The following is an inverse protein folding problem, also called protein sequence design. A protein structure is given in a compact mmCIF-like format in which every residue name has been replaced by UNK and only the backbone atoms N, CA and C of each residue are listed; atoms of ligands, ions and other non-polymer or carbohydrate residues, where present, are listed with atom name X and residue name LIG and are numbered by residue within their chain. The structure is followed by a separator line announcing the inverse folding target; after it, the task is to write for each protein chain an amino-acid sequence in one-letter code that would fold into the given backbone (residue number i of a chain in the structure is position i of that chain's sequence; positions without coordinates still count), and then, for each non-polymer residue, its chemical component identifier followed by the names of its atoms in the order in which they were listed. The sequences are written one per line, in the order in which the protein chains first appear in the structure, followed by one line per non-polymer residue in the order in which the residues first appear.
data_IF_411390921163
#
_entry.id   IF_411390921163
#
_cell.length_a   1.000
_cell.length_b   1.000
_cell.length_c   1.000
_cell.angle_alpha   90.00
_cell.angle_beta   90.00
_cell.angle_gamma   90.00
#
_symmetry.space_group_name_H-M   'P 1'
#
loop_
_entity.id
_entity.type
_entity.pdbx_description
1 polymer ?
#
# COMPACT_ATOMS: atom_id res chain seq x y z
N UNK A 1 19.62 -21.36 -14.44
CA UNK A 1 19.45 -21.55 -12.71
C UNK A 1 17.53 -21.73 -12.25
N UNK A 2 17.60 -22.47 -11.29
CA UNK A 2 15.93 -23.18 -10.78
C UNK A 2 16.49 -23.36 -9.63
N UNK A 3 15.54 -22.54 -8.70
CA UNK A 3 15.56 -23.17 -7.42
C UNK A 3 14.22 -22.98 -6.53
N UNK A 4 13.70 -23.97 -5.49
CA UNK A 4 12.33 -23.78 -4.75
C UNK A 4 12.30 -23.70 -3.92
N UNK A 5 11.73 -22.66 -3.02
CA UNK A 5 11.55 -21.95 -1.56
C UNK A 5 10.42 -22.00 -1.20
N UNK A 6 10.48 -22.89 -0.02
CA UNK A 6 8.93 -22.30 0.65
C UNK A 6 8.64 -22.00 1.84
N UNK A 7 7.60 -21.42 2.10
CA UNK A 7 7.23 -20.24 3.18
C UNK A 7 5.89 -20.94 3.43
N UNK A 8 5.47 -20.94 4.68
CA UNK A 8 4.27 -21.16 5.47
C UNK A 8 3.82 -19.27 6.08
N UNK A 9 2.43 -19.68 5.28
CA UNK A 9 1.55 -18.55 5.07
C UNK A 9 0.16 -19.56 5.75
N UNK A 10 -0.32 -18.17 6.57
CA UNK A 10 -2.07 -18.66 6.36
C UNK A 10 -2.64 -20.09 6.53
N UNK A 11 -1.77 -21.00 7.44
CA UNK A 11 -1.69 -22.40 7.72
C UNK A 11 -1.35 -23.28 6.70
N UNK A 12 -0.61 -22.63 5.31
CA UNK A 12 -0.56 -23.76 4.40
C UNK A 12 1.09 -23.32 4.02
N UNK A 13 1.55 -24.33 3.68
CA UNK A 13 2.57 -24.20 2.36
C UNK A 13 2.85 -23.89 1.49
N UNK A 14 3.30 -22.42 0.60
CA UNK A 14 3.42 -21.95 -0.40
C UNK A 14 4.61 -22.13 -1.37
N UNK A 15 4.56 -23.09 -2.53
CA UNK A 15 5.97 -23.31 -2.90
C UNK A 15 6.08 -22.14 -4.12
N UNK A 16 7.40 -21.28 -3.86
CA UNK A 16 7.39 -20.40 -4.82
C UNK A 16 8.88 -21.08 -6.12
N UNK A 17 8.79 -20.66 -7.30
CA UNK A 17 9.79 -21.31 -7.71
C UNK A 17 10.13 -19.99 -8.40
N UNK A 18 11.80 -19.92 -8.28
CA UNK A 18 12.82 -18.85 -8.38
C UNK A 18 13.74 -19.27 -10.21
N UNK A 19 13.89 -18.32 -10.84
CA UNK A 19 13.81 -18.86 -12.07
C UNK A 19 14.35 -17.65 -12.81
N UNK A 20 15.52 -17.44 -13.93
CA UNK A 20 16.06 -17.06 -14.74
C UNK A 20 15.79 -17.53 -16.24
N UNK A 21 14.71 -18.65 -16.24
CA UNK A 21 14.58 -19.87 -17.29
C UNK A 21 13.16 -19.16 -17.54
N UNK A 22 12.77 -19.13 -19.11
CA UNK A 22 11.23 -18.48 -19.53
C UNK A 22 10.67 -19.49 -19.40
N UNK A 23 10.79 -20.75 -20.07
CA UNK A 23 10.57 -22.04 -20.06
C UNK A 23 9.81 -22.63 -18.74
N UNK A 24 10.29 -22.14 -17.39
CA UNK A 24 10.10 -22.53 -16.40
C UNK A 24 8.92 -21.97 -15.73
N UNK A 25 9.47 -19.95 -16.21
CA UNK A 25 8.50 -19.16 -15.64
C UNK A 25 6.80 -19.40 -16.36
N UNK A 26 7.19 -19.47 -17.38
CA UNK A 26 5.69 -19.93 -18.61
C UNK A 26 5.00 -21.11 -17.77
N UNK A 27 6.17 -22.28 -17.69
CA UNK A 27 5.14 -23.12 -17.15
C UNK A 27 4.37 -23.21 -15.54
N UNK A 28 5.37 -22.26 -14.67
CA UNK A 28 4.72 -22.18 -13.78
C UNK A 28 3.36 -20.88 -13.83
N UNK A 29 3.18 -20.19 -14.65
CA UNK A 29 2.36 -19.26 -14.70
C UNK A 29 1.24 -20.37 -15.53
N UNK A 30 1.14 -20.88 -15.90
CA UNK A 30 0.60 -21.98 -16.79
C UNK A 30 -0.54 -22.83 -15.67
N UNK A 31 0.54 -23.15 -14.64
CA UNK A 31 -0.06 -24.33 -13.44
C UNK A 31 -0.68 -23.09 -12.16
N UNK A 32 -0.48 -21.97 -12.90
CA UNK A 32 -0.84 -20.89 -11.18
C UNK A 32 0.07 -20.88 -9.93
N UNK A 33 1.17 -21.24 -10.21
CA UNK A 33 2.22 -21.43 -9.24
C UNK A 33 3.06 -19.73 -9.00
N UNK A 34 3.09 -19.78 -7.81
CA UNK A 34 3.92 -19.04 -7.16
C UNK A 34 5.30 -18.83 -8.12
N UNK A 35 6.07 -17.56 -8.39
CA UNK A 35 7.49 -17.94 -9.06
C UNK A 35 7.91 -16.23 -8.97
N UNK A 36 9.25 -16.27 -8.68
CA UNK A 36 9.99 -14.97 -8.92
C UNK A 36 11.12 -15.30 -10.10
N UNK A 37 10.74 -13.84 -11.17
CA UNK A 37 12.19 -13.81 -12.01
C UNK A 37 13.07 -13.68 -11.58
N UNK A 38 14.44 -13.83 -11.93
CA UNK A 38 15.57 -13.97 -11.61
C UNK A 38 16.27 -12.93 -13.17
N UNK A 39 16.23 -11.53 -13.31
CA UNK A 39 16.48 -10.84 -14.09
C UNK A 39 18.01 -10.99 -14.77
N UNK A 40 19.07 -10.43 -13.35
CA UNK A 40 20.45 -10.79 -13.91
C UNK A 40 21.14 -9.41 -14.87
N UNK A 41 21.71 -10.07 -15.37
CA UNK A 41 22.87 -8.77 -16.12
C UNK A 41 21.93 -9.16 -17.40
N UNK A 42 21.45 -9.80 -18.26
CA UNK A 42 20.92 -9.78 -19.36
C UNK A 42 19.29 -9.27 -18.98
N UNK A 43 18.70 -8.67 -18.38
CA UNK A 43 17.35 -8.59 -18.09
C UNK A 43 16.46 -8.65 -19.21
N UNK A 44 16.76 -8.34 -20.47
CA UNK A 44 15.97 -8.38 -21.56
C UNK A 44 15.62 -9.93 -22.48
N UNK A 45 16.10 -10.49 -22.31
CA UNK A 45 15.97 -11.88 -22.40
C UNK A 45 15.28 -12.74 -21.24
N UNK A 46 14.26 -11.86 -20.32
CA UNK A 46 13.69 -12.97 -19.31
C UNK A 46 12.29 -12.50 -20.03
N UNK A 47 11.31 -13.24 -19.68
CA UNK A 47 9.56 -12.41 -20.06
C UNK A 47 9.38 -12.26 -18.89
N UNK A 48 9.42 -10.81 -18.62
CA UNK A 48 8.89 -10.48 -17.32
C UNK A 48 7.29 -10.28 -17.30
N UNK A 49 6.48 -10.69 -18.00
CA UNK A 49 5.02 -10.78 -18.07
C UNK A 49 4.33 -12.28 -18.01
N UNK A 50 5.85 -13.22 -17.42
CA UNK A 50 5.50 -14.52 -16.64
C UNK A 50 5.08 -14.69 -15.56
N UNK A 51 5.29 -13.72 -14.61
CA UNK A 51 5.48 -13.65 -13.27
C UNK A 51 5.27 -12.00 -12.96
N UNK A 52 4.48 -11.52 -11.87
CA UNK A 52 4.40 -10.27 -11.40
C UNK A 52 5.79 -9.84 -10.66
N UNK A 53 6.64 -11.11 -10.11
CA UNK A 53 7.68 -10.62 -9.07
C UNK A 53 9.08 -11.19 -9.52
N UNK A 54 10.10 -9.93 -9.61
CA UNK A 54 11.03 -10.20 -10.31
C UNK A 54 12.27 -9.52 -9.32
N UNK A 55 13.73 -9.90 -8.88
CA UNK A 55 14.61 -9.38 -8.65
C UNK A 55 15.88 -9.49 -9.46
N UNK A 56 16.82 -8.60 -9.70
CA UNK A 56 18.04 -8.37 -10.19
C UNK A 56 19.03 -9.38 -10.35
N UNK A 57 19.10 -9.93 -8.45
CA UNK A 57 20.39 -11.43 -8.70
C UNK A 57 19.39 -12.02 -7.22
N UNK A 58 20.05 -13.10 -6.88
CA UNK A 58 19.66 -13.94 -5.92
C UNK A 58 19.37 -13.28 -4.56
N UNK A 59 20.50 -12.50 -4.11
CA UNK A 59 20.74 -12.10 -3.38
C UNK A 59 19.92 -11.08 -2.37
N UNK A 60 18.81 -10.62 -3.48
CA UNK A 60 18.05 -9.51 -3.29
C UNK A 60 16.90 -10.24 -3.08
N UNK A 61 16.43 -11.66 -2.14
CA UNK A 61 15.56 -12.62 -2.23
C UNK A 61 15.57 -13.05 -0.63
N UNK A 62 15.05 -12.19 -0.20
CA UNK A 62 14.79 -12.09 1.52
C UNK A 62 13.67 -13.24 1.53
N UNK A 63 13.93 -13.55 3.24
CA UNK A 63 12.62 -14.25 3.80
C UNK A 63 11.34 -13.24 3.69
N UNK A 64 11.55 -11.70 4.19
CA UNK A 64 10.21 -10.80 4.12
C UNK A 64 9.87 -10.84 2.75
N UNK A 65 10.41 -10.55 1.25
CA UNK A 65 10.33 -10.59 0.19
C UNK A 65 9.32 -11.93 -0.02
N UNK A 66 9.92 -12.99 0.06
CA UNK A 66 9.37 -14.39 -0.46
C UNK A 66 8.29 -14.66 0.82
N UNK A 67 7.69 -13.82 1.77
CA UNK A 67 6.82 -14.10 2.49
C UNK A 67 5.69 -12.71 2.11
N UNK A 68 5.98 -11.82 0.74
CA UNK A 68 5.04 -11.10 0.65
C UNK A 68 4.67 -11.66 -0.81
N UNK A 69 5.36 -12.16 -1.58
CA UNK A 69 5.33 -13.52 -2.86
C UNK A 69 4.19 -14.25 -2.43
N UNK A 70 4.46 -14.84 -1.54
CA UNK A 70 3.24 -15.97 -0.63
C UNK A 70 2.15 -15.40 -0.67
N UNK A 71 1.99 -14.52 0.36
CA UNK A 71 0.79 -13.60 1.03
C UNK A 71 -0.02 -12.89 -0.31
N UNK A 72 0.43 -12.46 -1.78
CA UNK A 72 -0.02 -11.65 -2.21
C UNK A 72 -0.52 -13.09 -3.69
N UNK A 73 0.21 -13.87 -3.82
CA UNK A 73 -0.15 -15.34 -4.51
C UNK A 73 -1.55 -15.38 -4.18
N UNK A 74 -1.49 -16.02 -2.42
CA UNK A 74 -2.55 -16.69 -1.83
C UNK A 74 -3.63 -14.92 -1.77
N UNK A 75 -3.55 -14.06 -2.48
CA UNK A 75 -4.23 -12.63 -2.39
C UNK A 75 -4.93 -11.82 -0.93
N UNK A 76 -3.77 -13.08 0.24
CA UNK A 76 -3.78 -11.93 1.53
C UNK A 76 -3.16 -10.74 1.39
N UNK A 77 -3.83 -9.82 1.45
CA UNK A 77 -3.21 -8.17 1.87
C UNK A 77 -2.48 -8.16 2.97
N UNK A 78 -0.76 -7.55 2.75
CA UNK A 78 0.19 -7.92 3.58
C UNK A 78 -0.09 -6.10 4.82
N UNK A 79 -0.01 -6.45 6.03
CA UNK A 79 0.35 -5.79 6.76
C UNK A 79 1.51 -4.69 6.79
N UNK A 80 1.63 -3.34 6.54
CA UNK A 80 2.56 -2.37 6.37
C UNK A 80 3.27 -2.17 7.89
N UNK A 81 2.32 -1.80 8.94
CA UNK A 81 2.48 -1.48 10.38
C UNK A 81 1.82 -2.33 11.36
N UNK A 82 2.14 -3.10 11.86
CA UNK A 82 0.97 -3.33 13.39
C UNK A 82 1.53 -2.72 14.59
N UNK A 83 0.50 -1.93 15.10
CA UNK A 83 0.91 -1.09 15.81
C UNK A 83 -0.67 -1.53 16.99
N UNK A 84 -0.37 -2.79 17.71
CA UNK A 84 -0.99 -3.67 18.53
C UNK A 84 -3.02 -3.65 17.79
N UNK A 85 -3.57 -3.12 18.39
CA UNK A 85 -5.05 -3.00 18.44
C UNK A 85 -5.09 -2.72 16.10
N UNK A 86 -4.50 -1.28 16.64
CA UNK A 86 -4.38 -0.74 14.74
C UNK A 86 -3.35 -1.52 14.12
N UNK A 87 -3.46 -1.67 12.51
CA UNK A 87 -2.68 -1.94 11.62
C UNK A 87 -3.10 -0.52 10.34
N UNK A 88 -2.22 -0.84 9.69
CA UNK A 88 -2.00 -0.57 8.22
C UNK A 88 -1.79 -1.70 7.32
N UNK A 89 -2.64 -1.82 6.44
CA UNK A 89 -3.39 -2.94 5.83
C UNK A 89 -3.42 -2.70 4.37
N UNK A 90 -2.84 -3.22 3.23
CA UNK A 90 -3.18 -3.04 1.84
C UNK A 90 -4.64 -3.13 1.66
N UNK A 91 -5.16 -2.48 0.94
CA UNK A 91 -6.63 -2.86 0.69
C UNK A 91 -7.24 -4.18 0.13
N UNK A 92 -8.24 -4.34 -0.05
CA UNK A 92 -8.55 -5.69 -0.88
C UNK A 92 -9.54 -5.41 -1.69
N UNK A 93 -10.45 -5.79 -2.45
CA UNK A 93 -11.73 -5.73 -3.09
C UNK A 93 -12.80 -5.74 -2.52
N UNK A 94 -13.05 -6.24 -1.06
CA UNK A 94 -13.74 -6.61 -0.08
C UNK A 94 -14.02 -5.42 0.72
N UNK A 95 -12.85 -4.72 0.77
CA UNK A 95 -12.86 -3.01 1.08
C UNK A 95 -13.66 -2.11 0.98
N UNK A 96 -13.92 -2.59 -0.61
CA UNK A 96 -14.28 -1.22 -1.56
C UNK A 96 -15.82 -0.66 -1.07
N UNK A 97 -16.72 -1.38 -0.90
CA UNK A 97 -18.57 -1.09 -0.59
C UNK A 97 -18.20 -0.25 0.55
N UNK A 98 -17.61 -0.90 1.60
CA UNK A 98 -17.44 0.25 2.99
C UNK A 98 -16.96 1.39 2.46
N UNK A 99 -16.11 1.60 1.99
CA UNK A 99 -15.27 3.00 2.15
C UNK A 99 -16.42 3.81 1.00
N UNK A 100 -16.97 3.56 0.03
CA UNK A 100 -17.73 4.14 -0.35
C UNK A 100 -19.56 4.35 0.27
N UNK A 101 -19.61 3.60 1.43
CA UNK A 101 -20.94 4.11 1.96
C UNK A 101 -19.98 4.94 3.23
N UNK A 102 -19.37 4.76 3.55
CA UNK A 102 -18.77 5.78 4.31
C UNK A 102 -18.63 7.08 3.61
N UNK A 103 -18.29 7.09 2.25
CA UNK A 103 -17.86 8.51 1.63
C UNK A 103 -19.44 8.80 1.36
N UNK A 104 -20.19 7.98 0.95
CA UNK A 104 -21.64 8.90 0.92
C UNK A 104 -22.40 9.07 1.69
N UNK A 105 -21.82 8.39 3.29
CA UNK A 105 -22.23 9.33 4.73
C UNK A 105 -21.79 10.90 4.82
N UNK A 106 -21.08 11.26 4.52
CA UNK A 106 -20.36 12.01 4.77
C UNK A 106 -19.25 13.10 3.76
N UNK A 107 -19.68 13.21 2.88
CA UNK A 107 -19.27 14.03 1.80
C UNK A 107 -20.05 15.18 1.48
N UNK A 108 -21.09 15.42 2.18
CA UNK A 108 -21.41 16.86 2.19
C UNK A 108 -20.95 17.69 2.94
N UNK A 109 -20.39 17.20 4.12
CA UNK A 109 -19.66 18.05 5.17
C UNK A 109 -18.22 17.82 4.70
N UNK A 110 -17.86 16.90 4.14
CA UNK A 110 -16.47 16.73 4.19
C UNK A 110 -15.70 16.82 2.34
N UNK A 111 -16.49 16.80 1.37
CA UNK A 111 -15.94 16.96 -0.02
C UNK A 111 -15.10 18.38 -0.22
N UNK A 112 -15.15 19.12 0.77
CA UNK A 112 -14.37 20.51 0.58
C UNK A 112 -12.44 20.11 1.33
N UNK A 113 -12.43 19.02 1.86
CA UNK A 113 -11.09 18.39 2.34
C UNK A 113 -10.70 17.37 1.89
N UNK A 114 -11.74 16.30 1.35
CA UNK A 114 -11.49 15.27 0.17
C UNK A 114 -11.13 15.98 -1.22
N UNK A 115 -9.57 16.31 -1.16
CA UNK A 115 -9.16 16.23 -2.36
C UNK A 115 -9.45 15.61 -3.73
N UNK A 116 -8.83 15.70 -4.76
CA UNK A 116 -9.07 15.01 -6.00
C UNK A 116 -8.78 13.75 -5.95
N UNK A 117 -7.74 13.12 -5.36
CA UNK A 117 -7.18 11.87 -4.91
C UNK A 117 -8.38 11.13 -4.48
N UNK A 118 -9.25 11.40 -3.46
CA UNK A 118 -10.32 10.67 -3.43
C UNK A 118 -10.90 9.80 -4.62
N UNK A 119 -11.22 10.67 -5.26
CA UNK A 119 -11.75 9.88 -6.65
C UNK A 119 -11.20 8.53 -7.57
N UNK A 120 -9.67 8.03 -6.63
CA UNK A 120 -9.47 7.09 -6.91
C UNK A 120 -10.22 5.67 -6.10
N UNK A 121 -10.01 6.16 -5.08
CA UNK A 121 -10.95 5.25 -4.23
C UNK A 121 -12.46 4.92 -4.36
N UNK A 122 -13.16 6.06 -5.04
CA UNK A 122 -14.48 5.35 -4.96
C UNK A 122 -14.81 5.09 -6.51
N UNK A 123 -14.12 5.22 -7.71
CA UNK A 123 -14.06 4.72 -8.62
C UNK A 123 -13.93 3.30 -8.24
N UNK A 124 -14.69 2.30 -8.56
CA UNK A 124 -14.45 0.78 -9.01
C UNK A 124 -13.45 0.27 -9.71
N UNK A 125 -13.31 1.10 -11.02
CA UNK A 125 -12.36 0.31 -11.99
C UNK A 125 -10.64 0.74 -11.46
N UNK A 126 -10.77 2.42 -11.01
CA UNK A 126 -9.48 2.67 -10.60
C UNK A 126 -9.04 1.82 -9.36
N UNK A 127 -9.77 1.83 -8.25
CA UNK A 127 -9.84 1.30 -6.91
C UNK A 127 -9.16 -0.66 -7.46
N UNK A 128 -9.83 -0.87 -7.82
CA UNK A 128 -9.57 -2.30 -8.24
C UNK A 128 -8.20 -2.31 -9.05
N UNK A 129 -7.82 -1.48 -10.00
CA UNK A 129 -6.82 -1.13 -10.31
C UNK A 129 -5.27 -1.26 -9.59
N UNK A 130 -5.78 0.02 -8.65
CA UNK A 130 -4.87 0.21 -7.66
C UNK A 130 -4.50 -0.97 -6.56
N UNK A 131 -5.52 -1.74 -6.46
CA UNK A 131 -5.29 -2.98 -5.45
C UNK A 131 -4.48 -3.95 -6.20
N UNK A 132 -4.61 -4.25 -7.32
CA UNK A 132 -4.60 -5.15 -8.23
C UNK A 132 -2.94 -5.15 -8.72
N UNK A 133 -2.29 -3.86 -8.91
CA UNK A 133 -1.27 -3.43 -9.55
C UNK A 133 -0.44 -2.67 -8.97
N UNK A 134 -1.02 -1.53 -8.17
CA UNK A 134 -0.44 -0.23 -7.39
C UNK A 134 0.46 -0.96 -6.04
N UNK A 135 0.53 -2.00 -5.23
CA UNK A 135 1.12 -2.80 -4.87
C UNK A 135 2.37 -3.20 -5.12
N UNK A 136 1.93 -3.84 -6.57
CA UNK A 136 3.06 -4.65 -7.39
C UNK A 136 4.16 -3.86 -7.77
N UNK A 137 4.10 -2.72 -7.67
CA UNK A 137 5.03 -1.66 -8.84
C UNK A 137 5.48 -0.75 -7.47
N UNK A 138 4.75 -0.51 -6.49
CA UNK A 138 5.34 0.80 -5.24
C UNK A 138 5.49 0.35 -4.38
N UNK A 139 6.45 0.61 -3.32
CA UNK A 139 6.40 0.36 -2.06
C UNK A 139 5.87 1.63 -1.30
N UNK A 140 5.00 2.82 -1.99
CA UNK A 140 4.12 3.63 -1.85
C UNK A 140 3.16 3.69 -2.24
N UNK A 141 1.87 3.77 -1.44
CA UNK A 141 0.12 3.63 -1.48
C UNK A 141 -0.24 4.36 -0.63
N UNK A 142 -1.21 3.77 -0.86
CA UNK A 142 -2.50 4.01 0.01
C UNK A 142 -2.90 2.68 0.97
N UNK A 143 -3.01 2.64 2.18
CA UNK A 143 -3.24 1.77 2.93
C UNK A 143 -4.81 1.60 3.72
N UNK A 144 -5.57 0.57 4.41
CA UNK A 144 -6.67 0.37 5.45
C UNK A 144 -6.28 0.79 6.49
N UNK A 145 -6.30 1.77 7.58
CA UNK A 145 -6.49 1.58 8.68
C UNK A 145 -7.47 0.82 9.56
N UNK A 146 -6.47 -0.19 10.16
CA UNK A 146 -7.69 -1.10 10.84
C UNK A 146 -7.63 -1.13 12.43
N UNK A 147 -8.87 -1.55 12.92
CA UNK A 147 -8.90 -2.08 14.17
C UNK A 147 -9.69 -3.22 14.30
N UNK A 148 -8.79 -3.86 14.88
CA UNK A 148 -9.32 -5.52 14.50
C UNK A 148 -9.44 -5.47 12.75
N UNK A 149 -10.69 -6.10 12.81
CA UNK A 149 -11.43 -6.73 11.05
C UNK A 149 -12.10 -5.13 10.32
N UNK A 150 -12.51 -4.42 11.53
CA UNK A 150 -12.96 -3.11 11.36
C UNK A 150 -12.14 -2.12 10.18
N UNK A 151 -12.37 -1.59 9.08
CA UNK A 151 -11.81 -0.22 8.31
C UNK A 151 -12.00 0.94 9.03
N UNK A 152 -11.63 1.21 9.61
CA UNK A 152 -12.03 2.81 10.62
C UNK A 152 -11.42 4.35 9.32
N UNK A 153 -10.33 3.85 8.32
CA UNK A 153 -10.11 4.74 7.70
C UNK A 153 -9.22 4.90 6.56
N UNK A 154 -8.27 5.53 6.00
CA UNK A 154 -7.19 5.29 4.88
C UNK A 154 -6.50 5.65 4.98
N UNK A 155 -5.26 6.01 4.78
CA UNK A 155 -3.68 6.58 4.99
C UNK A 155 -3.02 6.11 3.82
N UNK A 156 -2.33 6.62 3.22
CA UNK A 156 -1.14 7.37 2.25
C UNK A 156 -0.47 7.75 2.00
N UNK A 157 0.55 7.18 1.25
CA UNK A 157 2.33 7.90 1.30
C UNK A 157 2.18 7.62 -0.22
N UNK A 158 2.65 9.08 -0.69
CA UNK A 158 2.59 9.44 -1.93
C UNK A 158 3.58 9.95 -2.48
N UNK A 159 4.73 9.61 -3.70
CA UNK A 159 5.77 10.58 -4.04
C UNK A 159 5.27 11.67 -4.74
N UNK A 160 5.82 12.66 -4.30
CA UNK A 160 5.39 14.02 -4.98
C UNK A 160 6.59 15.39 -5.30
N UNK A 161 7.29 15.33 -6.72
CA UNK A 161 8.56 16.02 -6.54
C UNK A 161 9.61 14.83 -5.43
N UNK A 162 10.19 15.58 -4.71
CA UNK A 162 11.10 14.88 -3.94
C UNK A 162 10.86 15.11 -2.07
N UNK A 163 9.20 14.78 -2.06
CA UNK A 163 8.77 14.60 -0.72
C UNK A 163 7.95 13.15 -1.21
N UNK A 164 7.62 13.24 0.44
CA UNK A 164 6.66 11.95 0.49
C UNK A 164 5.63 12.74 0.73
N UNK A 165 4.14 12.63 0.09
CA UNK A 165 2.89 13.19 0.49
C UNK A 165 2.37 12.55 1.30
N UNK A 166 2.06 12.70 2.79
CA UNK A 166 1.31 12.19 3.66
C UNK A 166 -0.32 12.49 3.44
N UNK A 167 -1.27 11.71 3.12
CA UNK A 167 -2.86 11.45 3.45
C UNK A 167 -3.51 10.65 4.52
N UNK A 168 -4.38 11.15 4.60
CA UNK A 168 -5.19 10.08 5.54
C UNK A 168 -6.90 10.84 5.35
N UNK A 169 -8.00 9.37 5.67
CA UNK A 169 -8.79 10.37 5.63
C UNK A 169 -9.35 9.03 6.84
N UNK A 170 -9.63 9.70 8.21
CA UNK A 170 -10.94 8.81 8.90
C UNK A 170 -12.21 8.95 8.91
N UNK A 171 -13.17 7.67 9.15
CA UNK A 171 -14.18 7.77 8.79
C UNK A 171 -15.20 8.36 10.01
N UNK A 172 -15.87 8.90 9.86
CA UNK A 172 -16.70 9.80 10.43
C UNK A 172 -17.16 9.18 11.62
N UNK A 173 -17.78 8.13 12.07
CA UNK A 173 -18.00 7.36 12.95
C UNK A 173 -16.30 7.33 13.89
N UNK A 174 -15.75 7.30 13.61
CA UNK A 174 -14.26 6.96 13.95
C UNK A 174 -13.48 7.94 14.38
N UNK A 175 -13.83 9.05 14.33
CA UNK A 175 -12.73 10.04 14.53
C UNK A 175 -12.91 10.47 16.05
N UNK A 176 -11.33 11.17 16.55
CA UNK A 176 -11.54 11.73 17.75
C UNK A 176 -11.09 10.86 18.54
N UNK A 177 -10.80 9.68 18.52
CA UNK A 177 -9.95 8.23 18.38
C UNK A 177 -8.87 7.99 18.64
N UNK A 178 -7.83 8.91 18.04
CA UNK A 178 -6.58 9.09 18.22
C UNK A 178 -5.77 7.75 16.51
N UNK A 179 -6.63 7.25 16.06
CA UNK A 179 -6.60 6.41 14.64
C UNK A 179 -5.55 7.26 13.99
N UNK A 180 -6.06 8.47 13.60
CA UNK A 180 -5.00 9.61 12.47
C UNK A 180 -3.64 9.66 12.85
N UNK A 181 -3.40 10.07 14.11
CA UNK A 181 -1.91 9.90 14.47
C UNK A 181 -1.23 8.47 15.02
N UNK A 182 -2.25 7.56 14.92
CA UNK A 182 -1.59 6.17 14.75
C UNK A 182 -1.13 5.78 13.25
N UNK A 183 -2.41 5.83 12.77
CA UNK A 183 -2.08 5.59 11.45
C UNK A 183 -0.92 6.39 10.70
N UNK A 184 -0.33 7.91 11.08
CA UNK A 184 0.64 8.38 10.82
C UNK A 184 2.17 7.68 11.36
N UNK A 185 1.75 7.54 12.83
CA UNK A 185 3.18 6.53 13.13
C UNK A 185 3.21 5.70 12.29
N UNK A 186 2.16 4.71 12.30
CA UNK A 186 2.96 3.48 11.53
C UNK A 186 3.35 3.87 10.00
N UNK A 187 2.56 5.23 9.31
CA UNK A 187 3.26 5.35 7.93
C UNK A 187 4.81 5.58 8.04
N UNK A 188 5.68 6.47 9.43
CA UNK A 188 6.68 6.79 9.62
C UNK A 188 7.31 5.31 9.91
N UNK A 189 6.90 5.15 10.80
CA UNK A 189 7.54 3.64 11.14
C UNK A 189 8.14 2.84 9.56
N UNK A 190 6.81 2.71 8.83
CA UNK A 190 7.02 1.85 7.54
C UNK A 190 7.80 2.68 6.60
N UNK A 191 8.06 4.16 6.07
CA UNK A 191 8.91 4.61 6.00
C UNK A 191 10.34 4.12 6.02
N UNK A 192 10.95 4.17 7.56
CA UNK A 192 12.04 4.07 8.06
C UNK A 192 12.40 2.18 8.10
N UNK A 193 11.64 1.77 7.99
CA UNK A 193 11.71 0.21 7.85
C UNK A 193 12.44 0.12 6.47
N UNK A 194 11.76 0.85 5.08
CA UNK A 194 12.11 0.25 3.79
C UNK A 194 12.89 1.61 3.83
N UNK A 195 13.93 2.16 4.50
CA UNK A 195 15.06 3.01 4.28
C UNK A 195 15.00 4.17 3.09
N UNK A 196 13.48 4.53 2.91
CA UNK A 196 13.06 5.76 2.27
C UNK A 196 13.83 6.98 3.23
N UNK A 197 14.51 8.08 2.03
CA UNK A 197 15.08 8.84 2.68
C UNK A 197 14.61 10.23 2.63
N UNK A 198 13.45 10.55 1.77
CA UNK A 198 12.63 11.64 1.20
C UNK A 198 11.81 12.15 2.69
N UNK A 199 11.57 13.46 2.45
CA UNK A 199 11.04 14.10 4.07
C UNK A 199 9.62 13.99 3.34
N UNK A 200 9.08 13.85 4.93
CA UNK A 200 7.05 13.64 4.47
C UNK A 200 6.94 14.86 4.68
N UNK A 201 5.82 15.16 3.91
CA UNK A 201 4.95 16.85 4.07
C UNK A 201 3.51 16.16 3.96
N UNK A 202 2.75 17.12 4.65
CA UNK A 202 1.03 17.03 3.78
C UNK A 202 0.62 18.34 3.57
N UNK A 203 -0.20 18.23 2.55
CA UNK A 203 -1.08 19.25 1.99
C UNK A 203 -2.48 19.33 2.61
N UNK A 204 -2.84 20.51 3.44
CA UNK A 204 -3.95 20.52 4.37
C UNK A 204 -4.71 21.69 3.89
N UNK A 205 -5.54 21.91 3.73
CA UNK A 205 -6.32 22.96 3.60
C UNK A 205 -6.30 23.90 4.43
N UNK A 206 -5.97 25.36 4.37
CA UNK A 206 -6.02 25.99 6.11
C UNK A 206 -6.74 26.14 7.11
N UNK A 207 -7.90 25.55 6.32
CA UNK A 207 -9.50 25.85 7.14
C UNK A 207 -9.84 24.50 8.15
N UNK A 208 -8.95 23.53 7.61
CA UNK A 208 -8.88 22.23 8.05
C UNK A 208 -8.40 21.96 9.44
N UNK A 209 -8.60 23.03 10.63
CA UNK A 209 -7.73 23.17 12.01
C UNK A 209 -7.20 22.08 12.88
N UNK A 210 -8.49 20.77 12.51
CA UNK A 210 -8.05 19.49 13.39
C UNK A 210 -6.56 19.02 12.37
N UNK A 211 -6.94 18.48 11.24
CA UNK A 211 -5.61 18.36 10.25
C UNK A 211 -4.18 19.09 10.81
N UNK A 212 -4.44 20.77 10.47
CA UNK A 212 -3.09 21.29 11.18
C UNK A 212 -2.61 20.98 12.24
N UNK A 213 -3.77 20.94 13.32
CA UNK A 213 -2.67 20.52 14.82
C UNK A 213 -2.13 19.59 15.01
N UNK A 214 -2.73 18.52 14.06
CA UNK A 214 -2.27 16.98 14.04
C UNK A 214 -0.90 17.28 13.52
N UNK A 215 -1.04 17.48 12.23
CA UNK A 215 0.43 18.22 11.45
C UNK A 215 1.31 18.73 12.69
N UNK A 216 0.88 19.79 13.14
CA UNK A 216 1.89 20.28 14.11
C UNK A 216 2.37 19.54 15.16
N UNK A 217 1.46 18.87 15.99
CA UNK A 217 2.14 17.75 16.79
C UNK A 217 2.98 16.76 16.86
N UNK A 218 2.54 16.55 15.58
CA UNK A 218 3.34 15.30 14.74
C UNK A 218 4.84 15.17 14.27
N UNK A 219 5.21 16.82 14.11
CA UNK A 219 6.10 17.35 13.25
C UNK A 219 6.19 17.61 12.17
N UNK A 220 5.21 17.62 11.52
CA UNK A 220 4.85 17.52 9.86
C UNK A 220 5.03 18.41 8.99
N UNK A 221 5.62 18.65 8.33
CA UNK A 221 5.87 19.96 7.38
C UNK A 221 4.75 20.20 6.52
N UNK A 222 3.68 21.25 6.76
CA UNK A 222 2.90 21.47 5.83
C UNK A 222 2.66 22.36 5.11
N UNK A 223 2.41 22.37 3.82
CA UNK A 223 2.19 23.13 2.65
C UNK A 223 0.20 23.21 2.74
N UNK A 224 0.04 24.54 2.89
CA UNK A 224 -1.01 24.89 3.22
C UNK A 224 -1.99 25.02 1.72
N UNK A 225 -2.74 24.75 1.67
CA UNK A 225 -3.36 24.62 0.63
C UNK A 225 -5.17 26.01 0.65
N UNK A 226 -5.62 26.63 -0.27
CA UNK A 226 -6.81 27.38 -0.59
C UNK A 226 -7.08 26.65 -1.91
N UNK A 227 -8.84 27.02 -1.70
CA UNK A 227 -9.32 26.35 -2.79
C UNK A 227 -9.23 27.12 -4.23
N UNK A 228 -8.74 28.08 -4.26
CA UNK A 228 -7.85 28.79 -5.44
C UNK A 228 -6.76 28.04 -6.15
N UNK A 229 -6.18 27.18 -5.56
CA UNK A 229 -4.92 26.56 -5.69
C UNK A 229 -4.70 24.92 -6.88
N UNK A 230 -5.96 24.58 -6.74
CA UNK A 230 -6.27 23.08 -7.55
C UNK A 230 -6.93 23.39 -8.78
#
# INVERSE_FOLDING_TARGET
MNETRRVYVDGEWVEIIISNNNAVLLNAKAEGRAAVAVLGKNWADIDITSTPFAVECLEDITEEFLNEVAMRYKKIPIVRADLGEIQLRELSFEDYPEICAQYQRSIEKEKHWLGGEIKCLLDEETFYAMVKFGYLQSELGTWGIFHGDICVGVASLSCVEEELELGYWIFSPYRRRGYAKKAIEGLISYKEKMNIEKSICAKIFGDNLVSLHLAEEMGIFVKIVWDCEL
#
